data_IF_626383990419
#
_entry.id   IF_626383990419
#
_cell.length_a   1.000
_cell.length_b   1.000
_cell.length_c   1.000
_cell.angle_alpha   90.00
_cell.angle_beta   90.00
_cell.angle_gamma   90.00
#
_symmetry.space_group_name_H-M   'P 1'
#
loop_
_entity.id
_entity.type
_entity.pdbx_description
1 polymer ?
#
# COMPACT_ATOMS: atom_id res chain seq x y z
N UNK A 1 1.52 22.51 -6.39
CA UNK A 1 0.76 22.04 -5.82
C UNK A 1 1.29 20.96 -4.93
N UNK A 2 0.26 20.92 -3.68
CA UNK A 2 0.27 19.99 -2.61
C UNK A 2 -0.57 19.50 -2.10
N UNK A 3 -1.81 18.90 -2.95
CA UNK A 3 -3.03 18.47 -3.06
C UNK A 3 -2.55 17.03 -3.17
N UNK A 4 -3.76 15.81 -3.01
CA UNK A 4 -4.04 14.45 -3.27
C UNK A 4 -5.14 14.14 -4.70
N UNK A 5 -5.22 15.12 -4.72
CA UNK A 5 -6.11 15.30 -6.44
C UNK A 5 -5.46 16.51 -7.23
N UNK A 6 -5.27 16.42 -8.80
CA UNK A 6 -4.91 17.65 -8.73
C UNK A 6 -5.19 17.27 -10.19
N UNK A 7 -6.38 18.35 -11.13
CA UNK A 7 -6.88 18.38 -12.40
C UNK A 7 -6.33 19.48 -12.76
N UNK A 8 -6.06 18.68 -14.40
CA UNK A 8 -5.65 19.97 -15.44
C UNK A 8 -7.06 19.48 -16.55
N UNK A 9 -7.83 21.23 -16.80
CA UNK A 9 -8.77 21.19 -17.49
C UNK A 9 -9.99 20.29 -17.27
N UNK A 10 -10.00 20.15 -15.96
CA UNK A 10 -10.98 19.10 -15.60
C UNK A 10 -11.93 19.33 -13.78
N UNK A 11 -13.46 19.39 -13.90
CA UNK A 11 -13.39 19.68 -12.30
C UNK A 11 -12.62 19.62 -11.38
N UNK A 12 -12.87 19.86 -9.73
CA UNK A 12 -12.37 19.41 -8.76
C UNK A 12 -13.13 18.55 -8.19
N UNK A 13 -14.00 18.68 -8.63
CA UNK A 13 -15.15 17.44 -8.17
C UNK A 13 -14.95 16.15 -8.92
N UNK A 14 -14.78 16.05 -10.04
CA UNK A 14 -14.08 14.88 -10.89
C UNK A 14 -12.69 13.95 -10.45
N UNK A 15 -12.82 12.45 -10.16
CA UNK A 15 -12.10 11.74 -9.50
C UNK A 15 -12.34 10.48 -9.98
N UNK A 16 -11.18 9.63 -10.25
CA UNK A 16 -11.22 7.94 -10.89
C UNK A 16 -11.50 7.16 -9.61
N UNK A 17 -12.35 6.55 -9.48
CA UNK A 17 -12.86 5.67 -8.16
C UNK A 17 -11.59 4.61 -8.73
N UNK A 18 -10.93 4.32 -9.45
CA UNK A 18 -9.81 3.35 -10.06
C UNK A 18 -8.18 4.06 -9.57
N UNK A 19 -8.22 5.10 -9.30
CA UNK A 19 -7.05 6.20 -8.35
C UNK A 19 -7.18 5.97 -7.08
N UNK A 20 -5.84 5.92 -6.58
CA UNK A 20 -6.17 6.67 -4.85
C UNK A 20 -6.69 7.67 -4.43
N UNK A 21 -7.69 8.21 -3.54
CA UNK A 21 -7.92 9.39 -2.93
C UNK A 21 -7.78 9.01 -1.88
N UNK A 22 -6.80 10.50 -1.24
CA UNK A 22 -6.43 11.03 -0.07
C UNK A 22 -5.75 12.16 -0.19
N UNK A 23 -5.78 13.03 0.69
CA UNK A 23 -5.47 14.12 0.74
C UNK A 23 -4.39 14.09 1.45
N UNK A 24 -3.31 14.98 1.71
CA UNK A 24 -2.06 15.35 2.34
C UNK A 24 -2.26 16.53 3.37
N UNK A 25 -1.52 16.80 4.77
CA UNK A 25 -1.38 17.88 5.48
C UNK A 25 -2.60 17.34 6.27
N UNK A 26 -3.67 18.56 6.72
CA UNK A 26 -4.77 18.33 7.77
C UNK A 26 -6.11 17.45 7.11
N UNK A 27 -5.67 16.97 5.74
CA UNK A 27 -6.81 16.63 4.67
C UNK A 27 -7.09 15.28 5.27
N UNK A 28 -5.82 14.44 5.68
CA UNK A 28 -5.39 13.12 5.78
C UNK A 28 -4.53 12.62 6.86
N UNK A 29 -4.19 11.56 6.80
CA UNK A 29 -3.37 10.84 7.69
C UNK A 29 -2.70 9.82 7.06
N UNK A 30 -2.33 10.16 5.94
CA UNK A 30 -1.39 8.94 4.36
C UNK A 30 -2.09 7.94 4.71
N UNK A 31 -3.54 7.83 4.74
CA UNK A 31 -4.02 6.42 4.42
C UNK A 31 -5.29 6.64 3.21
N UNK A 32 -4.73 7.05 2.39
CA UNK A 32 -5.87 7.28 1.11
C UNK A 32 -6.95 6.20 0.84
N UNK A 33 -8.24 6.36 0.26
CA UNK A 33 -9.18 5.52 0.05
C UNK A 33 -8.94 5.34 -1.44
N UNK A 34 -10.32 5.04 -2.25
CA UNK A 34 -10.54 4.34 -3.42
C UNK A 34 -10.17 3.41 -3.55
N UNK A 35 -8.78 3.60 -4.74
CA UNK A 35 -8.44 2.29 -4.88
C UNK A 35 -7.00 1.84 -3.74
N UNK A 36 -6.48 2.87 -2.99
CA UNK A 36 -5.60 2.22 -1.78
C UNK A 36 -6.46 2.15 -0.58
N UNK A 37 -7.65 1.71 -0.90
CA UNK A 37 -8.86 1.53 0.67
C UNK A 37 -7.90 0.32 1.31
N UNK A 38 -7.96 -0.74 -0.10
CA UNK A 38 -6.97 -2.41 0.26
C UNK A 38 -6.19 -2.32 1.23
N UNK A 39 -5.17 -1.00 1.04
CA UNK A 39 -4.02 -1.36 1.88
C UNK A 39 -4.10 -0.70 3.21
N UNK A 40 -5.77 -0.38 3.72
CA UNK A 40 -6.06 -0.27 5.11
C UNK A 40 -6.80 -0.94 5.77
N UNK A 41 -7.76 -1.83 4.54
CA UNK A 41 -7.99 -3.31 4.59
C UNK A 41 -8.07 -4.22 5.23
N UNK A 42 -6.72 -4.88 4.89
CA UNK A 42 -5.74 -5.40 5.13
C UNK A 42 -4.24 -5.45 5.96
N UNK A 43 -3.44 -6.44 6.43
CA UNK A 43 -2.46 -6.46 6.44
C UNK A 43 -1.26 -7.57 6.00
N UNK A 44 -0.23 -7.57 5.22
CA UNK A 44 0.29 -8.26 4.82
C UNK A 44 0.57 -9.04 5.55
N UNK A 45 0.80 -10.22 5.87
CA UNK A 45 1.28 -12.08 6.12
C UNK A 45 2.12 -12.56 4.98
N UNK A 46 3.65 -12.46 5.41
CA UNK A 46 4.64 -13.51 5.13
C UNK A 46 5.22 -14.43 5.68
N UNK A 47 4.72 -15.63 4.67
CA UNK A 47 5.42 -16.78 5.37
C UNK A 47 6.39 -17.79 4.24
N UNK A 48 7.26 -18.16 4.98
CA UNK A 48 8.63 -19.05 4.63
C UNK A 48 7.66 -20.72 4.80
N UNK A 49 7.55 -21.12 3.44
CA UNK A 49 6.84 -22.67 3.48
C UNK A 49 8.00 -23.90 3.25
N UNK A 50 8.04 -24.42 3.67
CA UNK A 50 8.71 -25.80 3.49
C UNK A 50 7.83 -27.23 4.17
N UNK A 51 8.18 -28.05 3.37
CA UNK A 51 7.03 -29.64 3.34
C UNK A 51 7.78 -30.26 4.26
N UNK A 52 9.31 -29.67 5.13
CA UNK A 52 9.31 -30.69 6.33
C UNK A 52 11.20 -30.00 6.90
N UNK A 53 11.47 -30.19 8.05
CA UNK A 53 12.46 -29.80 8.26
C UNK A 53 13.72 -30.21 8.06
N UNK A 54 14.76 -28.81 7.48
CA UNK A 54 15.88 -29.92 7.03
C UNK A 54 16.68 -28.78 8.00
N UNK A 55 18.04 -29.54 7.95
CA UNK A 55 18.97 -28.94 8.72
C UNK A 55 20.13 -27.91 7.55
N UNK A 56 19.89 -26.94 8.08
CA UNK A 56 20.40 -25.55 6.99
C UNK A 56 22.42 -26.14 7.46
N UNK A 57 22.86 -25.58 5.90
CA UNK A 57 23.97 -26.45 6.09
C UNK A 57 25.34 -25.17 5.96
N UNK A 58 25.94 -24.74 6.85
CA UNK A 58 26.45 -23.65 7.31
C UNK A 58 28.00 -23.69 7.26
N UNK A 59 29.58 -23.29 6.42
CA UNK A 59 30.84 -23.48 6.99
C UNK A 59 31.04 -23.29 8.14
N UNK A 60 31.64 -24.79 9.11
CA UNK A 60 32.01 -24.56 10.31
C UNK A 60 31.48 -25.11 11.43
N UNK A 61 30.26 -25.24 11.11
CA UNK A 61 29.02 -26.54 11.42
C UNK A 61 29.14 -27.93 11.11
N UNK A 62 29.79 -29.04 11.85
CA UNK A 62 29.49 -29.97 11.90
C UNK A 62 28.40 -30.69 10.78
#
# INVERSE_FOLDING_TARGET
IRAGVVNWNRPTTGASSAAPFGGVGISGNHRPSAYYAADYCAYPVASLLADGVSVPQFPGLP
#
